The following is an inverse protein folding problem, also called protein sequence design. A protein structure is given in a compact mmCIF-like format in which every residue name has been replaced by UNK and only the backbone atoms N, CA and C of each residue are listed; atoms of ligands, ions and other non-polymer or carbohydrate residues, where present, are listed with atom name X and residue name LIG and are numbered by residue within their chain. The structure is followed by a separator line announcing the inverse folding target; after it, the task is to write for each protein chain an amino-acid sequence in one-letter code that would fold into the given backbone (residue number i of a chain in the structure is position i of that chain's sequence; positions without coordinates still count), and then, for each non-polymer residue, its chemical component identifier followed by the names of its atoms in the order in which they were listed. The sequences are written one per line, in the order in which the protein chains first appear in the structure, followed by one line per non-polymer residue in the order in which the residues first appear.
data_IF_083478704796
#
_entry.id   IF_083478704796
#
_cell.length_a   1.000
_cell.length_b   1.000
_cell.length_c   1.000
_cell.angle_alpha   90.00
_cell.angle_beta   90.00
_cell.angle_gamma   90.00
#
_symmetry.space_group_name_H-M   'P 1'
#
loop_
_entity.id
_entity.type
_entity.pdbx_description
1 polymer ?
#
# COMPACT_ATOMS: atom_id res chain seq x y z
N UNK A 1 7.80 10.73 7.10
CA UNK A 1 7.66 10.02 8.11
C UNK A 1 6.39 8.88 7.63
N UNK A 2 4.95 9.27 7.23
CA UNK A 2 4.14 8.61 7.08
C UNK A 2 4.67 7.45 6.09
N UNK A 3 5.70 7.88 4.94
CA UNK A 3 6.04 6.64 3.74
C UNK A 3 6.83 5.56 4.60
N UNK A 4 7.41 5.86 5.59
CA UNK A 4 8.18 4.66 6.21
C UNK A 4 7.26 3.60 7.24
N UNK A 5 6.53 4.55 7.53
CA UNK A 5 5.60 3.70 8.18
C UNK A 5 4.73 2.59 7.04
N UNK A 6 4.19 3.21 6.13
CA UNK A 6 3.12 2.49 5.30
C UNK A 6 3.86 1.23 4.52
N UNK A 7 5.16 1.60 4.43
CA UNK A 7 5.92 0.26 4.09
C UNK A 7 6.23 -0.92 5.03
N UNK A 8 6.44 -0.02 6.12
CA UNK A 8 6.63 -1.10 7.21
C UNK A 8 5.32 -2.03 7.19
N UNK A 9 4.31 -1.29 7.67
CA UNK A 9 3.15 -1.90 7.74
C UNK A 9 2.48 -2.85 6.40
N UNK A 10 2.70 -2.37 5.37
CA UNK A 10 3.13 -3.64 3.98
C UNK A 10 3.21 -4.92 4.09
N UNK A 11 5.13 -4.49 4.08
CA UNK A 11 5.79 -5.72 4.17
C UNK A 11 5.18 -6.46 5.56
N UNK A 12 4.86 -5.85 6.80
CA UNK A 12 4.36 -6.61 7.99
C UNK A 12 3.08 -7.81 7.26
N UNK A 13 2.14 -6.99 6.90
CA UNK A 13 0.87 -7.40 6.62
C UNK A 13 0.70 -9.10 5.69
N UNK A 14 2.16 -8.26 5.18
CA UNK A 14 2.42 -9.62 3.79
C UNK A 14 3.02 -10.83 4.34
N UNK A 15 3.75 -10.74 5.37
CA UNK A 15 4.57 -12.07 6.25
C UNK A 15 3.17 -12.12 6.85
N UNK A 16 2.40 -11.88 7.52
CA UNK A 16 1.58 -12.15 8.38
C UNK A 16 -0.07 -12.75 7.74
N UNK A 17 -0.26 -12.33 6.58
CA UNK A 17 -1.29 -13.29 6.11
C UNK A 17 -0.76 -14.60 4.79
N UNK A 18 0.33 -14.92 5.01
CA UNK A 18 1.01 -16.26 4.43
C UNK A 18 0.02 -17.35 5.41
N UNK A 19 -0.53 -17.74 4.08
CA UNK A 19 -1.83 -19.00 4.56
C UNK A 19 -3.11 -18.76 4.51
N UNK A 20 -3.63 -17.35 4.68
CA UNK A 20 -4.89 -16.82 5.14
C UNK A 20 -6.10 -17.32 3.89
N UNK A 21 -7.20 -17.10 4.24
CA UNK A 21 -8.54 -17.54 2.93
C UNK A 21 -8.22 -16.14 2.66
N UNK A 22 -8.33 -16.01 1.18
CA UNK A 22 -8.00 -15.49 -0.41
C UNK A 22 -9.37 -14.28 -0.37
N UNK A 23 -9.02 -12.91 0.29
CA UNK A 23 -10.29 -12.27 -0.12
C UNK A 23 -9.02 -10.76 -0.41
N UNK A 24 -8.33 -10.93 -1.27
CA UNK A 24 -7.42 -9.68 -1.97
C UNK A 24 -7.78 -8.44 -1.75
N UNK A 25 -9.34 -8.15 -2.19
CA UNK A 25 -10.21 -7.47 -2.80
C UNK A 25 -9.88 -6.17 -1.29
N UNK A 26 -10.84 -6.99 -0.61
CA UNK A 26 -11.13 -6.75 0.92
C UNK A 26 -9.74 -6.28 1.41
N UNK A 27 -8.66 -7.31 1.74
CA UNK A 27 -7.77 -6.42 2.25
C UNK A 27 -6.94 -5.86 1.70
N UNK A 28 -6.64 -5.76 0.52
CA UNK A 28 -6.30 -4.27 0.09
C UNK A 28 -6.91 -3.19 0.58
N UNK A 29 -8.41 -3.01 0.12
CA UNK A 29 -9.41 -2.19 1.04
C UNK A 29 -9.05 -1.77 2.03
N UNK A 30 -9.15 -2.81 3.20
CA UNK A 30 -9.31 -2.38 4.81
C UNK A 30 -7.73 -2.06 4.62
N UNK A 31 -6.76 -2.11 3.96
CA UNK A 31 -5.44 -1.52 4.27
C UNK A 31 -5.07 -0.27 4.25
N UNK A 32 -5.63 0.02 2.91
CA UNK A 32 -5.78 1.32 2.47
C UNK A 32 -7.01 2.57 3.23
N UNK A 33 -7.95 1.90 3.67
CA UNK A 33 -9.03 2.94 4.75
C UNK A 33 -8.05 2.88 6.30
N UNK A 34 -7.07 1.79 6.54
CA UNK A 34 -6.49 1.58 7.82
C UNK A 34 -5.24 3.06 7.43
N UNK A 35 -4.55 3.27 6.23
CA UNK A 35 -3.32 4.32 6.03
C UNK A 35 -3.96 5.10 5.44
N UNK A 36 -5.27 5.96 5.42
CA UNK A 36 -6.06 6.76 5.48
C UNK A 36 -6.18 7.44 6.34
N UNK A 37 -6.54 6.77 7.38
CA UNK A 37 -6.96 7.12 9.15
C UNK A 37 -5.27 7.27 9.63
N UNK A 38 -4.17 6.97 9.13
CA UNK A 38 -3.32 7.20 10.09
C UNK A 38 -2.82 8.00 9.18
N UNK A 39 -2.97 8.62 7.64
CA UNK A 39 -2.49 9.91 7.69
C UNK A 39 -3.08 11.28 8.08
N UNK A 40 -4.16 11.03 7.70
CA UNK A 40 -5.55 12.20 8.79
C UNK A 40 -4.73 12.08 10.42
N UNK A 41 -4.57 10.93 11.12
CA UNK A 41 -4.14 10.80 12.45
C UNK A 41 -2.46 11.74 12.61
N UNK A 42 -1.28 11.49 11.62
CA UNK A 42 -0.59 12.12 11.65
C UNK A 42 -0.52 13.66 11.52
N UNK A 43 -1.22 13.78 10.13
CA UNK A 43 -1.57 15.28 9.89
C UNK A 43 -2.11 16.51 10.60
N UNK A 44 -2.58 15.55 11.59
CA UNK A 44 -3.25 16.18 12.84
C UNK A 44 -4.45 17.33 12.28
N UNK A 45 -5.01 17.19 10.76
CA UNK A 45 -5.60 17.90 10.41
C UNK A 45 -6.84 16.99 9.31
N UNK A 46 -7.53 17.31 9.05
CA UNK A 46 -8.81 17.00 8.12
C UNK A 46 -8.41 16.49 6.83
N UNK A 47 -8.43 15.45 6.28
CA UNK A 47 -7.96 15.56 4.83
C UNK A 47 -8.24 16.79 3.76
N UNK A 48 -7.43 17.34 2.92
CA UNK A 48 -8.04 18.29 1.96
C UNK A 48 -8.72 17.04 0.67
N UNK A 49 -9.87 16.57 0.93
CA UNK A 49 -10.68 15.96 0.09
C UNK A 49 -10.53 16.54 -1.28
N UNK A 50 -9.39 16.23 -2.43
CA UNK A 50 -10.09 16.86 -3.68
C UNK A 50 -9.55 15.63 -4.60
N UNK A 51 -9.92 15.80 -5.99
CA UNK A 51 -9.59 15.04 -7.04
C UNK A 51 -8.36 14.56 -7.17
N UNK A 52 -7.07 15.54 -6.70
CA UNK A 52 -5.13 15.06 -6.30
C UNK A 52 -5.40 13.73 -5.41
N UNK A 53 -5.90 14.09 -4.29
CA UNK A 53 -6.30 13.14 -3.25
C UNK A 53 -6.71 12.01 -3.01
N UNK A 54 -8.03 11.90 -4.06
CA UNK A 54 -8.51 10.70 -4.21
C UNK A 54 -8.00 9.80 -5.13
N UNK A 55 -7.36 10.03 -6.14
CA UNK A 55 -6.55 9.56 -7.35
C UNK A 55 -5.06 9.05 -6.28
N UNK A 56 -4.55 9.88 -5.85
CA UNK A 56 -3.38 9.19 -5.03
C UNK A 56 -4.01 8.43 -4.15
N UNK A 57 -4.78 7.74 -3.70
CA UNK A 57 -5.42 6.83 -2.73
C UNK A 57 -5.47 5.50 -3.79
N UNK A 58 -6.12 5.91 -5.06
CA UNK A 58 -6.67 5.00 -5.62
C UNK A 58 -5.23 4.27 -6.21
N UNK A 59 -4.50 5.13 -6.59
CA UNK A 59 -3.32 4.84 -7.33
C UNK A 59 -2.43 3.42 -6.32
N UNK A 60 -2.15 3.98 -5.07
CA UNK A 60 -1.83 3.27 -3.71
C UNK A 60 -2.82 1.81 -3.74
N UNK A 61 -4.08 1.60 -3.88
CA UNK A 61 -5.01 0.27 -3.42
C UNK A 61 -4.58 -0.19 -4.92
N UNK A 62 -4.57 0.24 -5.90
CA UNK A 62 -4.07 -0.63 -7.27
C UNK A 62 -3.22 -1.40 -7.03
N UNK A 63 -1.87 -0.58 -6.42
CA UNK A 63 -0.60 -0.79 -6.11
C UNK A 63 -0.69 -2.12 -5.44
N UNK A 64 -1.10 -2.15 -4.04
CA UNK A 64 -1.53 -3.03 -3.00
C UNK A 64 -2.35 -4.35 -3.32
N UNK A 65 -3.39 -4.00 -4.19
CA UNK A 65 -3.88 -5.01 -4.65
C UNK A 65 -3.51 -6.02 -5.60
N UNK A 66 -2.29 -5.10 -6.89
CA UNK A 66 -1.86 -6.13 -7.72
C UNK A 66 -0.75 -7.05 -6.74
N UNK A 67 0.07 -6.44 -5.84
CA UNK A 67 1.14 -6.81 -5.00
C UNK A 67 0.73 -7.73 -3.98
N UNK A 68 -0.34 -8.17 -3.39
CA UNK A 68 -1.06 -8.74 -2.65
C UNK A 68 -1.37 -10.35 -3.63
N UNK A 69 -2.42 -9.51 -4.91
CA UNK A 69 -2.30 -10.88 -5.89
C UNK A 69 -1.18 -11.81 -6.28
N UNK A 70 -0.23 -10.60 -6.44
CA UNK A 70 1.02 -11.34 -7.03
C UNK A 70 2.03 -12.28 -5.72
N UNK A 71 2.39 -11.66 -4.87
CA UNK A 71 2.01 -12.14 -3.57
C UNK A 71 1.54 -13.42 -3.36
N UNK A 72 0.69 -14.51 -3.67
CA UNK A 72 0.07 -15.55 -3.70
C UNK A 72 0.56 -16.29 -4.53
N UNK A 73 0.93 -15.46 -6.13
CA UNK A 73 1.42 -16.79 -7.08
C UNK A 73 2.80 -17.04 -7.13
N UNK A 74 3.85 -16.46 -6.36
CA UNK A 74 5.02 -16.04 -6.35
C UNK A 74 5.70 -16.50 -4.85
N UNK A 75 4.85 -16.44 -4.05
CA UNK A 75 5.51 -16.57 -3.01
C UNK A 75 5.01 -18.43 -2.40
N UNK A 76 6.34 -19.41 -2.44
CA UNK A 76 5.65 -20.51 -2.87
C UNK A 76 6.47 -20.89 -0.96
N UNK A 77 7.46 -20.52 -0.68
CA UNK A 77 8.21 -20.44 0.88
C UNK A 77 8.15 -18.94 1.49
N UNK A 78 7.80 -19.63 2.70
CA UNK A 78 8.67 -18.22 3.74
C UNK A 78 9.78 -17.46 3.98
N UNK A 79 10.84 -17.82 3.14
CA UNK A 79 11.77 -17.35 2.60
C UNK A 79 11.59 -15.81 1.54
N UNK A 80 11.30 -16.67 0.20
CA UNK A 80 10.54 -16.16 -0.57
C UNK A 80 9.80 -14.98 -0.41
N UNK A 81 8.75 -15.16 0.65
CA UNK A 81 7.58 -14.56 1.41
C UNK A 81 8.87 -12.75 1.73
N UNK A 82 9.53 -13.56 2.71
CA UNK A 82 10.36 -12.24 3.20
C UNK A 82 10.77 -11.80 2.23
N UNK A 83 11.32 -11.77 1.63
CA UNK A 83 12.24 -11.53 -0.07
C UNK A 83 11.09 -10.57 -0.52
N UNK A 84 10.07 -11.10 -0.53
CA UNK A 84 9.13 -10.34 -1.66
C UNK A 84 8.64 -9.32 -0.73
N UNK A 85 8.43 -9.51 0.71
CA UNK A 85 7.28 -8.21 1.38
C UNK A 85 8.59 -7.58 1.47
N UNK A 86 9.91 -7.51 1.37
CA UNK A 86 10.92 -6.57 2.14
C UNK A 86 11.11 -5.52 0.39
N UNK A 87 10.91 -6.35 -0.95
CA UNK A 87 10.85 -5.78 -2.22
C UNK A 87 9.86 -5.00 -2.12
N UNK A 88 8.83 -5.55 -2.20
CA UNK A 88 7.26 -4.56 -1.96
C UNK A 88 7.75 -3.44 -1.31
N UNK A 89 7.75 -3.18 -0.21
CA UNK A 89 7.97 -2.38 1.22
C UNK A 89 8.87 -1.09 0.15
N UNK A 90 9.86 -1.35 -0.39
CA UNK A 90 10.64 -0.82 -0.88
C UNK A 90 10.56 -0.02 -2.12
N UNK A 91 9.68 -0.13 -2.93
CA UNK A 91 8.92 -0.52 -3.97
C UNK A 91 7.62 0.70 -3.81
N UNK A 92 6.91 0.02 -2.37
CA UNK A 92 5.61 1.58 -1.89
C UNK A 92 6.30 2.60 -1.31
N UNK A 93 7.33 2.39 -1.04
CA UNK A 93 7.95 3.65 -0.22
C UNK A 93 8.27 4.61 -0.93
N UNK A 94 9.18 4.40 -2.59
CA UNK A 94 8.88 4.93 -3.94
C UNK A 94 7.64 5.63 -4.37
N UNK A 95 7.16 4.73 -4.34
CA UNK A 95 5.33 4.73 -5.03
C UNK A 95 5.27 6.02 -3.99
N UNK A 96 4.80 5.78 -2.86
CA UNK A 96 4.59 6.88 -1.28
C UNK A 96 5.50 8.10 -1.56
N UNK A 97 6.61 8.36 -1.96
CA UNK A 97 7.42 9.84 -2.35
C UNK A 97 7.02 10.35 -3.50
N UNK A 98 6.83 9.59 -4.81
CA UNK A 98 6.55 10.07 -6.02
C UNK A 98 4.64 10.15 -6.45
N UNK A 99 3.56 9.99 -5.81
CA UNK A 99 2.58 9.95 -5.57
C UNK A 99 2.43 11.59 -6.31
N UNK A 100 2.82 12.89 -5.48
CA UNK A 100 2.09 14.19 -5.82
C UNK A 100 2.30 14.44 -7.19
N UNK A 101 3.75 13.83 -7.52
CA UNK A 101 3.69 14.25 -8.96
C UNK A 101 3.46 13.40 -9.94
N UNK A 102 3.00 12.00 -9.45
CA UNK A 102 2.48 10.92 -10.72
C UNK A 102 0.72 11.47 -10.67
N UNK A 103 0.05 11.99 -9.71
CA UNK A 103 -1.30 12.57 -9.58
C UNK A 103 -1.29 13.39 -10.99
N UNK A 104 -0.47 14.48 -10.34
CA UNK A 104 -0.09 15.65 -11.34
C UNK A 104 0.08 15.41 -12.34
N UNK A 105 0.75 14.49 -13.54
CA UNK A 105 1.08 14.07 -14.60
C UNK A 105 -0.41 13.40 -14.86
N UNK A 106 -1.22 12.47 -14.07
CA UNK A 106 -2.64 11.58 -14.31
C UNK A 106 -3.84 13.08 -14.36
N UNK A 107 -3.67 14.06 -13.55
CA UNK A 107 -4.95 15.08 -14.01
C UNK A 107 -4.70 15.97 -15.30
N UNK A 108 -3.33 15.77 -15.33
CA UNK A 108 -3.45 16.99 -17.19
C UNK A 108 -3.57 16.39 -18.12
#
# INVERSE_FOLDING_TARGET
MINIFGALILALWLLLTMNRSRQIFFEASIFIIVMMGVDCIMQHAWPNVNNAWLVGWIVQWIYVFIVMWLFDIVCLSSVSAAIYSIIVGVAYYYLQLNIPALVEHLLK
#
